data_IF_665682136413
#
_entry.id   IF_665682136413
#
_cell.length_a   1.000
_cell.length_b   1.000
_cell.length_c   1.000
_cell.angle_alpha   90.00
_cell.angle_beta   90.00
_cell.angle_gamma   90.00
#
_symmetry.space_group_name_H-M   'P 1'
#
loop_
_entity.id
_entity.type
_entity.pdbx_description
1 polymer ?
#
# COMPACT_ATOMS: atom_id res chain seq x y z
N UNK A 1 4.47 -6.65 18.54
CA UNK A 1 4.88 -5.43 18.10
C UNK A 1 5.08 -5.66 16.30
N UNK A 2 4.78 -4.94 15.35
CA UNK A 2 4.07 -5.42 13.81
C UNK A 2 5.31 -5.21 12.93
N UNK A 3 5.48 -6.44 12.45
CA UNK A 3 6.62 -6.23 11.47
C UNK A 3 6.54 -5.12 10.72
N UNK A 4 5.45 -5.02 10.03
CA UNK A 4 5.20 -4.06 8.80
C UNK A 4 5.26 -2.61 9.10
N UNK A 5 4.70 -2.03 10.06
CA UNK A 5 5.02 -0.56 10.29
C UNK A 5 6.67 -0.82 10.71
N UNK A 6 7.01 -1.28 11.74
CA UNK A 6 8.15 -1.16 12.44
C UNK A 6 9.08 -0.66 10.96
N UNK A 7 9.40 -1.95 9.96
CA UNK A 7 10.04 -2.08 8.32
C UNK A 7 9.80 -0.77 8.35
N UNK A 8 8.58 -0.01 7.73
CA UNK A 8 8.72 0.87 7.24
C UNK A 8 9.26 2.43 8.23
N UNK A 9 8.94 2.71 9.09
CA UNK A 9 9.91 3.19 10.13
C UNK A 9 10.75 3.24 10.30
N UNK A 10 11.66 2.02 10.34
CA UNK A 10 12.78 1.89 10.13
C UNK A 10 13.85 2.41 9.03
N UNK A 11 13.07 1.75 7.66
CA UNK A 11 13.32 2.73 6.34
C UNK A 11 13.53 4.20 6.34
N UNK A 12 12.11 5.14 7.43
CA UNK A 12 12.12 6.66 7.16
C UNK A 12 13.46 6.80 7.92
N UNK A 13 14.05 6.16 9.50
CA UNK A 13 14.73 6.61 10.09
C UNK A 13 16.21 6.03 9.53
N UNK A 14 16.32 5.98 8.69
CA UNK A 14 17.62 5.50 7.77
C UNK A 14 17.58 6.58 6.95
N UNK A 15 16.90 7.35 6.28
CA UNK A 15 16.97 8.59 5.65
C UNK A 15 16.19 8.53 4.13
N UNK A 16 15.79 7.08 3.93
CA UNK A 16 14.71 6.96 2.39
C UNK A 16 13.30 6.97 2.80
N UNK A 17 12.74 7.39 1.63
CA UNK A 17 11.68 7.52 1.45
C UNK A 17 10.87 6.28 1.83
N UNK A 18 9.96 5.21 2.63
CA UNK A 18 9.28 4.34 2.51
C UNK A 18 8.25 4.08 1.33
N UNK A 19 8.82 3.13 0.53
CA UNK A 19 8.41 3.08 -0.97
C UNK A 19 7.84 2.04 -0.87
N UNK A 20 6.20 1.72 -0.57
CA UNK A 20 6.04 -0.10 -0.68
C UNK A 20 5.23 -0.28 -2.12
N UNK A 21 6.18 -1.37 -2.85
CA UNK A 21 5.73 -1.92 -3.97
C UNK A 21 4.56 -2.61 -4.38
N UNK A 22 3.76 -2.24 -5.06
CA UNK A 22 2.49 -2.58 -4.97
C UNK A 22 2.86 -3.85 -6.37
N UNK A 23 2.01 -4.89 -5.52
CA UNK A 23 2.41 -6.39 -6.97
C UNK A 23 0.73 -6.53 -7.73
N UNK A 24 0.91 -5.74 -8.83
CA UNK A 24 -0.68 -5.88 -9.47
C UNK A 24 -0.57 -6.25 -10.90
N UNK A 25 -1.11 -7.31 -11.18
CA UNK A 25 -0.55 -8.12 -12.05
C UNK A 25 -1.64 -7.49 -13.39
N UNK A 26 -2.22 -6.49 -13.45
CA UNK A 26 -2.98 -6.04 -14.51
C UNK A 26 -3.59 -4.85 -13.56
N UNK A 27 -3.69 -4.07 -14.72
CA UNK A 27 -4.24 -2.02 -14.67
C UNK A 27 -5.18 -1.90 -15.49
N UNK A 28 -6.37 -1.64 -14.78
CA UNK A 28 -8.03 -1.36 -15.78
C UNK A 28 -7.85 -0.11 -16.77
N UNK A 29 -6.60 0.33 -16.09
CA UNK A 29 -6.04 1.79 -17.24
C UNK A 29 -4.81 1.31 -18.18
N UNK A 30 -4.41 0.34 -17.50
CA UNK A 30 -2.76 0.04 -18.18
C UNK A 30 -2.82 -1.38 -19.01
N UNK A 31 -3.15 -2.02 -18.80
CA UNK A 31 -3.20 -3.61 -19.09
C UNK A 31 -2.37 -4.16 -18.74
N UNK A 32 -1.67 -5.15 -18.87
CA UNK A 32 -0.61 -6.20 -18.34
C UNK A 32 0.51 -5.72 -17.64
N UNK A 33 0.95 -5.80 -16.50
CA UNK A 33 2.63 -4.86 -15.85
C UNK A 33 3.21 -5.77 -16.29
N UNK A 34 3.37 -7.09 -15.23
CA UNK A 34 4.25 -7.75 -15.15
C UNK A 34 4.41 -8.88 -16.83
N UNK A 35 4.29 -8.42 -17.72
CA UNK A 35 4.38 -9.35 -19.45
C UNK A 35 5.81 -10.12 -19.05
N UNK A 36 5.64 -11.08 -19.08
CA UNK A 36 6.46 -12.36 -19.03
C UNK A 36 7.80 -12.25 -17.69
N UNK A 37 7.04 -11.10 -16.92
CA UNK A 37 8.61 -11.49 -15.60
C UNK A 37 7.47 -12.56 -14.33
N UNK A 38 8.59 -13.20 -13.82
CA UNK A 38 7.94 -13.93 -12.68
C UNK A 38 7.96 -13.12 -11.77
N UNK A 39 6.83 -12.96 -11.07
CA UNK A 39 6.00 -12.12 -9.69
C UNK A 39 7.48 -12.68 -8.77
N UNK A 40 7.67 -13.91 -8.39
CA UNK A 40 7.82 -13.77 -6.82
C UNK A 40 9.56 -13.67 -7.47
N UNK A 41 10.44 -14.04 -8.74
CA UNK A 41 11.41 -13.54 -8.93
C UNK A 41 11.73 -12.19 -8.43
N UNK A 42 10.67 -11.15 -9.00
CA UNK A 42 10.67 -9.89 -9.04
C UNK A 42 10.43 -9.15 -7.22
N UNK A 43 9.92 -10.11 -6.65
CA UNK A 43 9.48 -9.64 -5.17
C UNK A 43 10.76 -9.56 -4.50
N UNK A 44 11.18 -11.25 -4.74
CA UNK A 44 13.03 -11.27 -4.38
C UNK A 44 13.68 -10.17 -4.82
N UNK A 45 13.76 -9.84 -6.13
CA UNK A 45 14.78 -8.33 -6.50
C UNK A 45 14.13 -7.05 -5.65
N UNK A 46 13.33 -7.22 -5.75
CA UNK A 46 12.78 -5.73 -4.92
C UNK A 46 13.11 -6.02 -3.40
N UNK A 47 12.89 -6.98 -2.80
CA UNK A 47 13.67 -6.94 -1.40
C UNK A 47 15.10 -6.66 -1.39
N UNK A 48 15.94 -7.27 -2.27
CA UNK A 48 17.59 -6.81 -2.60
C UNK A 48 17.83 -5.69 -3.17
N UNK A 49 16.86 -5.12 -3.96
CA UNK A 49 17.06 -3.03 -3.93
C UNK A 49 16.25 -2.66 -2.73
N UNK A 50 16.13 -3.20 -1.66
CA UNK A 50 16.23 -2.43 -0.13
C UNK A 50 14.60 -2.29 -0.38
N UNK A 51 13.40 -2.42 -0.74
CA UNK A 51 11.87 -2.32 -0.10
C UNK A 51 12.13 -3.02 1.51
N UNK A 52 11.24 -2.30 1.83
CA UNK A 52 10.93 -2.55 3.72
C UNK A 52 9.82 -3.31 3.85
N UNK A 53 8.62 -3.56 2.97
CA UNK A 53 7.45 -4.40 2.86
C UNK A 53 7.18 -4.46 1.32
N UNK A 54 5.96 -5.15 1.08
CA UNK A 54 5.62 -5.50 0.06
C UNK A 54 4.07 -5.43 -0.36
N UNK A 55 3.27 -4.48 -0.91
CA UNK A 55 1.77 -4.63 -1.15
C UNK A 55 1.24 -5.83 -2.46
N UNK A 56 0.64 -6.85 -2.38
CA UNK A 56 0.41 -7.84 -3.20
C UNK A 56 -0.98 -7.47 -3.43
N UNK A 57 -1.60 -6.99 -4.57
CA UNK A 57 -3.07 -7.02 -5.21
C UNK A 57 -3.92 -8.56 -4.92
N UNK A 58 -5.06 -9.10 -4.53
CA UNK A 58 -5.09 -10.08 -4.46
C UNK A 58 -6.53 -10.65 -5.41
N UNK A 59 -7.15 -8.92 -5.43
CA UNK A 59 -8.61 -9.72 -6.52
C UNK A 59 -8.25 -9.85 -7.40
N UNK A 60 -9.16 -10.63 -8.63
CA UNK A 60 -9.15 -11.48 -9.36
C UNK A 60 -9.42 -11.03 -10.73
N UNK A 61 -10.62 -10.39 -10.78
CA UNK A 61 -11.91 -9.59 -11.69
C UNK A 61 -10.65 -8.74 -12.60
N UNK A 62 -10.61 -7.58 -11.71
CA UNK A 62 -9.75 -6.61 -12.73
C UNK A 62 -8.27 -6.20 -12.34
N UNK A 63 -7.60 -7.09 -11.54
CA UNK A 63 -6.41 -6.73 -11.38
C UNK A 63 -5.25 -7.88 -11.81
N UNK A 64 -6.09 -8.93 -11.56
CA UNK A 64 -5.74 -10.39 -11.95
C UNK A 64 -4.57 -10.82 -10.75
N UNK A 65 -5.18 -10.35 -9.69
CA UNK A 65 -4.45 -11.39 -8.37
C UNK A 65 -4.87 -12.87 -7.62
N UNK A 66 -4.35 -13.19 -6.86
CA UNK A 66 -4.72 -14.23 -6.39
C UNK A 66 -4.15 -14.08 -4.75
N UNK A 67 -4.54 -14.71 -3.72
CA UNK A 67 -3.89 -15.82 -1.98
C UNK A 67 -2.45 -16.54 -2.68
N UNK A 68 -2.43 -17.13 -4.11
CA UNK A 68 -2.05 -18.03 -4.37
C UNK A 68 -0.55 -17.23 -4.71
N UNK A 69 -0.73 -16.56 -5.54
CA UNK A 69 0.37 -15.73 -5.98
C UNK A 69 1.10 -14.79 -4.64
N UNK A 70 -0.12 -14.27 -3.68
CA UNK A 70 0.41 -13.53 -2.18
C UNK A 70 1.42 -14.37 -1.47
N UNK A 71 0.80 -15.87 -1.46
CA UNK A 71 1.54 -16.68 -0.50
C UNK A 71 3.11 -16.90 -1.62
N UNK A 72 3.09 -17.10 -2.73
CA UNK A 72 4.18 -17.26 -3.76
C UNK A 72 5.26 -15.69 -3.31
N UNK A 73 5.05 -15.24 -3.61
CA UNK A 73 6.18 -13.47 -3.41
C UNK A 73 6.30 -13.65 -1.47
N UNK A 74 5.60 -13.76 -0.48
CA UNK A 74 5.72 -13.95 0.72
C UNK A 74 6.85 -14.71 1.10
N UNK A 75 6.83 -16.13 0.23
CA UNK A 75 8.37 -16.75 0.86
C UNK A 75 9.50 -16.74 -0.04
N UNK A 76 8.91 -15.99 -1.45
CA UNK A 76 10.53 -15.25 -1.90
C UNK A 76 10.82 -14.34 -1.95
N UNK A 77 10.52 -13.55 -0.92
CA UNK A 77 10.68 -11.68 -0.53
C UNK A 77 11.33 -12.17 0.87
N UNK A 78 10.75 -12.83 1.74
CA UNK A 78 10.92 -12.83 3.06
C UNK A 78 10.54 -11.69 3.73
N UNK A 79 10.16 -10.15 3.09
CA UNK A 79 9.40 -9.41 3.63
C UNK A 79 7.67 -8.98 4.69
N UNK A 80 7.93 -8.29 5.03
CA UNK A 80 6.22 -8.41 5.15
C UNK A 80 5.59 -7.93 4.48
N UNK A 81 4.31 -8.66 4.17
CA UNK A 81 2.90 -8.30 2.72
C UNK A 81 2.02 -7.49 3.36
N UNK A 82 1.66 -6.63 2.52
CA UNK A 82 0.26 -6.05 2.73
C UNK A 82 -0.45 -6.85 2.07
N UNK A 83 -1.72 -7.90 2.38
CA UNK A 83 -3.17 -7.98 1.37
C UNK A 83 -3.73 -6.51 0.85
N UNK A 84 -3.99 -6.60 -0.19
CA UNK A 84 -4.55 -5.52 -1.20
C UNK A 84 -5.71 -5.95 -1.98
N UNK A 85 -6.73 -6.04 -1.39
CA UNK A 85 -8.20 -6.25 -1.78
C UNK A 85 -9.45 -5.59 -1.60
N UNK A 86 -10.30 -5.66 -1.94
CA UNK A 86 -11.72 -5.52 -1.02
C UNK A 86 -12.33 -6.20 -0.39
N UNK A 87 -11.76 -5.97 0.97
CA UNK A 87 -12.34 -6.64 2.30
C UNK A 87 -13.70 -6.26 2.47
N UNK A 88 -14.73 -7.51 2.74
CA UNK A 88 -15.41 -7.33 2.82
C UNK A 88 -16.04 -8.31 4.18
N UNK A 89 -15.44 -8.84 5.21
CA UNK A 89 -16.21 -9.83 6.02
C UNK A 89 -15.12 -9.75 7.03
N UNK A 90 -15.25 -10.16 8.49
CA UNK A 90 -14.40 -10.81 9.06
C UNK A 90 -13.56 -11.90 8.59
N UNK A 91 -13.80 -12.89 7.77
CA UNK A 91 -13.61 -13.91 7.67
C UNK A 91 -12.78 -13.75 6.48
N UNK A 92 -12.67 -12.90 5.54
CA UNK A 92 -11.55 -12.46 4.77
C UNK A 92 -10.50 -11.90 5.19
N UNK A 93 -10.14 -11.03 6.62
CA UNK A 93 -9.76 -11.09 7.40
C UNK A 93 -8.64 -12.05 8.47
N UNK A 94 -9.64 -12.82 8.18
CA UNK A 94 -8.88 -14.34 9.00
C UNK A 94 -8.12 -14.94 7.86
N UNK A 95 -8.58 -15.31 6.65
CA UNK A 95 -8.01 -15.49 5.68
C UNK A 95 -7.26 -14.93 4.68
N UNK A 96 -6.84 -13.70 5.51
CA UNK A 96 -5.77 -13.13 4.94
C UNK A 96 -4.56 -13.60 6.48
N UNK A 97 -4.78 -13.39 7.44
CA UNK A 97 -4.17 -13.88 8.59
C UNK A 97 -3.67 -15.57 8.00
N UNK A 98 -4.46 -16.11 7.49
CA UNK A 98 -3.72 -17.49 7.28
C UNK A 98 -3.06 -18.14 5.95
N UNK A 99 -3.08 -16.80 5.44
CA UNK A 99 -1.80 -16.71 4.02
C UNK A 99 -1.03 -16.47 4.22
N UNK A 100 -0.60 -16.01 5.52
CA UNK A 100 0.67 -15.35 6.20
C UNK A 100 1.10 -13.61 6.19
N UNK A 101 -0.04 -13.33 5.63
CA UNK A 101 0.18 -11.75 5.60
C UNK A 101 0.82 -11.37 6.93
N UNK A 102 0.95 -9.68 7.07
CA UNK A 102 1.64 -8.79 7.65
C UNK A 102 0.92 -8.04 8.22
N UNK A 103 -0.22 -7.56 7.09
CA UNK A 103 -0.80 -6.51 7.06
C UNK A 103 -2.56 -6.46 5.74
N UNK A 104 -3.28 -5.99 6.25
CA UNK A 104 -4.47 -5.88 5.55
C UNK A 104 -4.98 -4.05 5.53
N UNK A 105 -5.53 -4.47 3.89
CA UNK A 105 -6.10 -3.28 3.13
C UNK A 105 -7.53 -2.66 3.66
N UNK A 106 -8.08 -2.12 4.51
CA UNK A 106 -9.26 -1.71 4.63
C UNK A 106 -9.80 -0.56 4.29
N UNK A 107 -10.94 -0.43 3.30
CA UNK A 107 -10.84 0.59 2.63
C UNK A 107 -12.47 1.17 3.33
N UNK A 108 -12.53 2.43 3.62
CA UNK A 108 -13.24 2.85 4.50
C UNK A 108 -14.81 3.38 3.69
N UNK A 109 -14.66 3.60 2.10
CA UNK A 109 -15.46 3.82 0.82
C UNK A 109 -16.33 2.81 0.90
N UNK A 110 -15.36 1.48 0.97
CA UNK A 110 -16.15 0.01 0.21
C UNK A 110 -16.91 -0.71 1.32
N UNK A 111 -17.56 -0.33 3.02
CA UNK A 111 -18.01 -1.12 3.97
C UNK A 111 -18.63 -0.43 4.95
N UNK A 112 -19.96 -0.58 5.84
CA UNK A 112 -19.87 -0.08 6.42
C UNK A 112 -19.85 0.12 7.92
N UNK A 113 -19.22 1.69 8.56
CA UNK A 113 -18.20 1.80 10.00
C UNK A 113 -18.45 0.85 10.71
N UNK A 114 -18.98 0.02 11.26
CA UNK A 114 -19.49 -0.69 12.66
C UNK A 114 -18.15 -1.99 11.87
N UNK A 115 -18.60 -2.69 10.22
CA UNK A 115 -17.86 -3.79 10.24
C UNK A 115 -16.68 -3.39 10.18
N UNK A 116 -16.67 -2.08 9.61
CA UNK A 116 -14.72 -1.35 9.55
C UNK A 116 -14.14 -1.55 10.71
N UNK A 117 -14.75 -1.33 11.76
CA UNK A 117 -14.11 -1.20 13.24
C UNK A 117 -14.03 -3.25 13.61
N UNK A 118 -15.35 -3.48 12.98
CA UNK A 118 -15.05 -5.25 13.63
C UNK A 118 -14.01 -5.93 13.03
N UNK A 119 -13.61 -5.32 11.43
CA UNK A 119 -12.65 -5.50 10.79
C UNK A 119 -11.23 -5.69 11.39
N UNK A 120 -10.75 -4.25 11.28
CA UNK A 120 -10.02 -3.73 12.46
C UNK A 120 -9.39 -4.81 13.21
N UNK A 121 -10.64 -4.62 14.42
CA UNK A 121 -10.39 -5.65 15.54
C UNK A 121 -9.68 -6.92 15.50
N UNK A 122 -10.87 -7.53 14.24
CA UNK A 122 -10.51 -9.14 14.22
C UNK A 122 -8.54 -9.10 13.23
N UNK A 123 -8.00 -7.79 13.01
CA UNK A 123 -7.06 -8.07 12.32
C UNK A 123 -6.02 -7.63 13.52
N UNK A 124 -5.91 -6.63 14.53
CA UNK A 124 -5.29 -6.45 15.63
C UNK A 124 -5.07 -7.87 16.30
N UNK A 125 -6.09 -8.55 16.62
CA UNK A 125 -6.34 -9.91 17.00
C UNK A 125 -5.70 -10.84 16.38
N UNK A 126 -5.50 -10.88 15.66
CA UNK A 126 -4.74 -12.27 14.45
C UNK A 126 -3.23 -11.54 14.49
N UNK A 127 -2.72 -10.51 14.74
CA UNK A 127 -1.41 -9.89 14.44
C UNK A 127 -0.79 -9.19 13.04
N UNK A 128 -2.24 -8.77 12.42
CA UNK A 128 -2.45 -8.42 11.39
C UNK A 128 -2.07 -6.57 11.52
N UNK A 129 -1.40 -6.29 10.78
CA UNK A 129 -1.72 -4.27 10.71
C UNK A 129 -2.97 -4.28 9.73
N UNK A 130 -3.66 -3.37 10.44
CA UNK A 130 -5.03 -2.59 9.18
C UNK A 130 -4.20 -1.59 8.66
N UNK A 131 -4.06 -1.44 6.97
CA UNK A 131 -3.96 -0.13 6.87
C UNK A 131 -5.12 0.28 6.19
N UNK A 132 -5.40 1.11 7.16
CA UNK A 132 -7.33 2.12 6.65
C UNK A 132 -6.95 3.48 6.04
N UNK A 133 -7.76 2.28 4.51
CA UNK A 133 -7.68 4.23 3.48
C UNK A 133 -8.89 4.93 3.92
N UNK A 134 -8.89 5.96 3.21
CA UNK A 134 -9.65 7.27 3.65
C UNK A 134 -9.36 8.16 1.81
N UNK A 135 -10.51 8.31 1.89
CA UNK A 135 -10.44 9.42 0.45
C UNK A 135 -11.13 10.83 0.88
N UNK A 136 -11.60 11.15 1.92
CA UNK A 136 -12.27 12.18 2.24
C UNK A 136 -11.91 12.51 3.95
N UNK A 137 -12.01 13.48 4.33
CA UNK A 137 -11.75 14.08 5.61
C UNK A 137 -12.31 13.19 6.25
N UNK A 138 -13.58 13.26 6.18
CA UNK A 138 -14.36 12.79 7.25
C UNK A 138 -13.97 11.33 7.71
N UNK A 139 -13.57 10.64 6.64
CA UNK A 139 -13.60 9.00 6.44
C UNK A 139 -11.61 8.97 7.55
N UNK A 140 -11.17 10.01 6.94
CA UNK A 140 -9.67 10.06 7.44
C UNK A 140 -9.70 10.21 9.37
N UNK A 141 -11.14 11.01 9.44
CA UNK A 141 -11.37 11.44 11.11
C UNK A 141 -11.93 10.08 11.83
N UNK A 142 -12.69 9.37 11.05
CA UNK A 142 -13.17 7.79 11.08
C UNK A 142 -12.01 6.94 11.69
N UNK A 143 -10.95 6.61 10.58
CA UNK A 143 -9.92 5.39 10.49
C UNK A 143 -8.68 5.97 11.40
N UNK A 144 -8.63 7.63 11.79
CA UNK A 144 -8.05 7.59 12.99
C UNK A 144 -8.68 7.82 14.34
N UNK A 145 -10.35 7.12 14.26
CA UNK A 145 -10.82 6.74 15.94
C UNK A 145 -10.85 5.53 15.96
N UNK A 146 -9.96 4.59 14.89
CA UNK A 146 -10.10 2.94 15.17
C UNK A 146 -8.89 2.54 16.00
N UNK A 147 -8.09 2.91 16.26
CA UNK A 147 -6.93 3.16 16.89
C UNK A 147 -5.68 2.32 16.06
N UNK A 148 -5.75 2.44 14.81
CA UNK A 148 -5.19 1.64 13.71
C UNK A 148 -3.99 2.94 13.91
N UNK A 149 -2.10 2.55 13.57
CA UNK A 149 -1.47 3.58 13.39
C UNK A 149 -0.64 3.80 11.60
N UNK A 150 -1.36 2.85 11.40
CA UNK A 150 -1.11 2.89 9.57
C UNK A 150 -2.22 3.32 8.89
N UNK A 151 -2.40 4.46 8.36
CA UNK A 151 -3.13 5.32 7.57
C UNK A 151 -3.35 5.46 6.02
N UNK A 152 -3.71 5.19 5.13
CA UNK A 152 -3.91 5.37 3.47
C UNK A 152 -4.49 6.55 3.55
N UNK A 153 -4.08 7.21 2.14
CA UNK A 153 -5.59 8.11 1.76
C UNK A 153 -4.49 7.88 0.00
N UNK A 154 -5.99 7.55 -0.38
CA UNK A 154 -5.67 7.08 -2.18
C UNK A 154 -6.35 7.90 -2.73
N UNK A 155 -5.41 8.73 -3.70
CA UNK A 155 -5.44 9.95 -4.67
C UNK A 155 -6.73 9.49 -5.72
N UNK A 156 -7.02 8.40 -6.10
CA UNK A 156 -7.87 8.32 -6.99
C UNK A 156 -9.82 7.73 -6.36
N UNK A 157 -10.28 7.93 -7.44
CA UNK A 157 -11.66 7.39 -6.90
C UNK A 157 -11.22 5.74 -6.89
N UNK A 158 -11.69 5.12 -5.77
CA UNK A 158 -12.10 3.74 -5.79
C UNK A 158 -13.00 2.84 -6.81
N UNK A 159 -14.28 3.87 -7.01
CA UNK A 159 -15.25 3.66 -7.71
C UNK A 159 -14.82 3.96 -9.32
N UNK A 160 -13.60 4.63 -9.51
CA UNK A 160 -13.59 4.83 -11.00
C UNK A 160 -12.62 3.46 -12.01
N UNK A 161 -11.95 2.58 -11.02
CA UNK A 161 -11.15 1.74 -10.99
C UNK A 161 -10.04 1.78 -11.44
N UNK A 162 -9.16 2.83 -11.24
CA UNK A 162 -7.65 3.99 -11.59
C UNK A 162 -7.99 4.10 -12.96
N UNK A 163 -9.33 4.81 -13.65
CA UNK A 163 -9.28 5.75 -14.56
C UNK A 163 -9.70 6.83 -14.65
N UNK A 164 -9.61 7.42 -13.65
CA UNK A 164 -9.44 8.85 -13.18
C UNK A 164 -7.86 9.21 -13.38
N UNK A 165 -7.82 10.09 -13.39
CA UNK A 165 -6.10 10.75 -13.85
C UNK A 165 -5.60 10.91 -12.19
N UNK A 166 -5.45 10.41 -11.30
CA UNK A 166 -5.25 11.31 -10.35
C UNK A 166 -3.75 11.31 -10.07
N UNK A 167 -3.99 12.91 -8.80
CA UNK A 167 -3.18 13.18 -8.59
C UNK A 167 -2.65 12.96 -7.28
N UNK A 168 -1.40 13.96 -6.38
CA UNK A 168 -1.04 13.69 -5.32
C UNK A 168 -2.24 14.61 -4.36
N UNK A 169 -2.69 15.65 -5.36
CA UNK A 169 -4.00 15.88 -4.64
C UNK A 169 -4.68 16.30 -3.26
N UNK A 170 -5.07 14.98 -3.10
CA UNK A 170 -5.89 14.08 -2.19
C UNK A 170 -5.21 14.22 -1.04
N UNK A 171 -4.20 13.90 -0.88
CA UNK A 171 -3.04 13.88 -0.16
C UNK A 171 -2.58 14.92 0.53
N UNK A 172 -2.02 15.75 -0.22
CA UNK A 172 -1.74 17.27 -0.46
C UNK A 172 -2.98 17.73 0.84
N UNK A 173 -4.33 17.81 0.38
CA UNK A 173 -5.55 18.22 1.11
C UNK A 173 -5.69 17.93 2.61
N UNK A 174 -5.27 16.22 2.78
CA UNK A 174 -5.59 15.34 3.70
C UNK A 174 -4.74 15.27 4.64
N UNK A 175 -3.35 15.47 4.39
CA UNK A 175 -2.52 14.76 5.31
C UNK A 175 -1.76 15.44 6.11
N UNK A 176 -2.33 16.97 6.74
CA UNK A 176 -2.77 17.72 7.77
C UNK A 176 -3.62 17.12 8.87
N UNK A 177 -4.53 16.63 8.41
CA UNK A 177 -5.29 16.14 9.37
C UNK A 177 -4.56 14.37 10.16
N UNK A 178 -4.12 14.18 9.85
CA UNK A 178 -3.34 13.06 10.45
C UNK A 178 -2.86 13.16 11.64
N UNK A 179 -3.41 12.20 12.82
CA UNK A 179 -3.03 12.11 13.84
C UNK A 179 -1.39 12.09 14.88
N UNK A 180 -1.32 12.69 15.67
CA UNK A 180 0.47 12.52 15.98
C UNK A 180 0.72 11.09 16.64
N UNK A 181 1.71 10.23 16.30
CA UNK A 181 2.21 8.88 15.69
C UNK A 181 1.54 7.85 15.22
N UNK A 182 0.60 8.45 14.11
CA UNK A 182 -0.16 8.07 13.23
C UNK A 182 1.38 7.62 12.03
N UNK A 183 1.09 6.90 11.06
CA UNK A 183 1.53 6.61 9.69
C UNK A 183 0.97 6.52 8.46
N UNK A 184 0.69 7.63 7.73
CA UNK A 184 0.78 7.99 6.82
C UNK A 184 1.29 7.44 5.20
N UNK A 185 0.48 6.96 4.66
CA UNK A 185 0.63 6.46 2.99
C UNK A 185 -0.37 7.17 2.36
N UNK A 186 0.94 7.49 1.01
CA UNK A 186 0.04 8.36 -0.13
C UNK A 186 -0.16 7.40 -1.29
N UNK A 187 -1.25 6.56 -2.05
CA UNK A 187 -1.44 5.64 -2.44
C UNK A 187 -2.03 6.08 -3.76
N UNK A 188 -1.91 5.57 -4.84
CA UNK A 188 -2.01 5.91 -6.28
C UNK A 188 -1.86 7.25 -6.66
N UNK A 189 -1.46 7.35 -8.16
CA UNK A 189 -1.22 8.84 -8.78
C UNK A 189 -0.09 8.91 -8.82
N UNK A 190 0.61 8.42 -8.32
CA UNK A 190 2.21 8.41 -8.04
C UNK A 190 2.92 7.82 -8.90
N UNK A 191 3.61 9.00 -9.67
CA UNK A 191 3.91 8.12 -11.67
C UNK A 191 5.16 8.88 -11.39
N UNK A 192 5.99 9.74 -10.50
CA UNK A 192 7.26 10.36 -11.03
C UNK A 192 8.19 10.32 -9.40
N UNK A 193 9.58 10.61 -9.29
CA UNK A 193 10.27 11.04 -8.21
C UNK A 193 9.31 12.05 -7.65
N UNK A 194 8.92 13.55 -9.23
CA UNK A 194 8.41 14.34 -8.13
C UNK A 194 7.27 14.84 -7.40
N UNK A 195 6.38 13.47 -8.10
CA UNK A 195 5.32 13.36 -7.32
C UNK A 195 5.51 12.62 -5.45
N UNK A 196 6.06 11.83 -5.64
CA UNK A 196 6.99 11.15 -4.55
C UNK A 196 7.32 12.21 -3.44
N UNK A 197 8.19 13.09 -3.96
CA UNK A 197 8.15 14.47 -2.67
C UNK A 197 7.08 15.28 -2.41
N UNK A 198 6.44 15.29 -3.85
CA UNK A 198 4.75 16.43 -3.30
C UNK A 198 4.46 15.71 -2.03
N UNK A 199 3.76 14.36 -1.97
CA UNK A 199 3.35 13.56 -1.20
C UNK A 199 3.85 13.26 0.25
N UNK A 200 5.46 13.29 0.21
CA UNK A 200 6.53 13.34 1.78
C UNK A 200 6.01 15.11 2.15
N UNK A 201 6.63 16.06 1.15
CA UNK A 201 6.39 17.29 1.77
C UNK A 201 4.96 17.84 2.45
N UNK A 202 4.15 17.11 1.97
CA UNK A 202 2.82 17.44 2.75
C UNK A 202 1.98 16.44 3.71
N UNK A 203 3.08 15.95 4.17
CA UNK A 203 2.94 15.45 5.36
C UNK A 203 2.93 13.28 5.22
N UNK A 204 2.55 13.17 4.42
CA UNK A 204 3.24 11.38 4.08
C UNK A 204 4.35 10.97 4.54
N UNK A 205 3.93 9.94 5.37
CA UNK A 205 5.30 8.98 6.24
C UNK A 205 6.14 8.13 5.11
N UNK A 206 5.05 7.37 3.59
CA UNK A 206 5.57 6.45 3.17
C UNK A 206 4.67 7.14 1.83
N UNK A 207 4.75 5.95 0.79
CA UNK A 207 4.09 5.70 -0.27
C UNK A 207 3.70 4.86 -0.91
N UNK A 208 2.55 4.24 -1.70
CA UNK A 208 2.54 2.87 -2.21
C UNK A 208 2.57 3.22 -4.01
N UNK A 209 3.37 2.38 -4.25
CA UNK A 209 3.44 3.04 -5.93
C UNK A 209 3.52 1.34 -6.64
N UNK A 210 2.56 1.31 -7.94
CA UNK A 210 2.17 -0.06 -8.58
C UNK A 210 2.91 0.22 -10.04
N UNK A 211 2.17 0.73 -10.61
CA UNK A 211 2.10 0.64 -12.47
C UNK A 211 3.14 1.66 -12.34
N UNK A 212 3.55 2.85 -12.17
CA UNK A 212 5.16 3.26 -12.54
C UNK A 212 6.20 2.47 -12.44
N UNK A 213 6.04 1.29 -11.10
CA UNK A 213 7.54 1.01 -10.92
C UNK A 213 7.41 -0.13 -12.12
N UNK A 214 6.41 -0.63 -12.56
CA UNK A 214 5.98 -2.01 -13.14
C UNK A 214 6.08 -1.34 -14.80
N UNK A 215 6.08 -0.44 -15.14
CA UNK A 215 5.73 0.26 -16.47
C UNK A 215 7.21 0.70 -16.77
N UNK A 216 8.00 1.08 -15.86
CA UNK A 216 9.53 1.47 -15.76
C UNK A 216 10.18 0.67 -16.91
N UNK A 217 11.31 1.11 -17.69
CA UNK A 217 12.09 0.17 -18.44
C UNK A 217 13.09 -1.03 -17.35
N UNK A 218 13.72 -0.21 -16.70
CA UNK A 218 13.95 -1.11 -14.93
C UNK A 218 13.69 -0.72 -13.90
N UNK A 219 12.70 -1.52 -13.61
CA UNK A 219 11.53 -1.31 -12.44
C UNK A 219 12.31 -1.08 -10.96
N UNK A 220 13.22 -1.91 -11.08
CA UNK A 220 14.38 -1.95 -9.58
C UNK A 220 15.37 -0.28 -9.46
N UNK A 221 16.06 0.13 -10.74
CA UNK A 221 16.52 1.30 -10.74
C UNK A 221 15.48 2.45 -10.37
N UNK A 222 14.56 2.15 -10.97
CA UNK A 222 13.34 3.16 -10.73
C UNK A 222 13.06 3.09 -9.71
N UNK A 223 12.54 1.96 -8.56
CA UNK A 223 12.80 2.01 -7.20
C UNK A 223 13.53 2.89 -6.28
N UNK A 224 14.37 2.26 -7.32
CA UNK A 224 16.02 3.03 -5.91
C UNK A 224 15.74 4.47 -6.25
N UNK A 225 15.46 5.08 -7.39
CA UNK A 225 15.25 6.48 -7.77
C UNK A 225 14.32 7.35 -7.02
N UNK A 226 12.89 6.10 -6.55
CA UNK A 226 12.10 6.27 -5.51
C UNK A 226 12.40 6.73 -4.39
N UNK A 227 13.13 5.70 -3.79
CA UNK A 227 13.42 5.63 -2.17
C UNK A 227 14.75 6.27 -1.88
N UNK A 228 14.58 7.27 -2.83
CA UNK A 228 16.33 8.44 -2.63
C UNK A 228 15.89 9.45 -3.00
N UNK A 229 14.19 9.65 -3.46
CA UNK A 229 13.96 11.33 -3.50
C UNK A 229 14.28 12.51 -2.33
N UNK A 230 13.91 11.50 -1.46
CA UNK A 230 14.33 13.03 -0.33
C UNK A 230 15.73 13.76 -0.36
N UNK A 231 16.68 12.48 -0.08
CA UNK A 231 17.66 12.64 0.17
C UNK A 231 18.80 14.20 -1.14
N UNK A 232 17.79 14.20 -2.10
CA UNK A 232 18.12 15.55 -2.63
C UNK A 232 17.83 16.70 -2.47
N UNK A 233 16.84 16.79 -1.62
CA UNK A 233 16.53 18.19 -0.97
C UNK A 233 17.35 19.13 -0.31
#
# INVERSE_FOLDING_TARGET
>A
MSAFLDALRARRAAGFVPVIPDFKMVSPAEGPLFAGRDPAAAAKAMAEAGAPVLSVVTEMEHFGGSLALMREIILAAELPVLRKDFIQSVTDVEETASCGASAVLLICASMPQELLRRCCAAAQDLGLEPLVEAHTAAELRFASSLGCPLLGVNNRDILALEKDGGTVGRTEELASLKPPGSFLISESGLMSPADMRRAMSSGADGVLVGTAIWRAEDPFAFYDALSRAEAEA
#
